data_IF_970876591530
#
_entry.id   IF_970876591530
#
_cell.length_a   1.000
_cell.length_b   1.000
_cell.length_c   1.000
_cell.angle_alpha   90.00
_cell.angle_beta   90.00
_cell.angle_gamma   90.00
#
_symmetry.space_group_name_H-M   'P 1'
#
loop_
_entity.id
_entity.type
_entity.pdbx_description
1 polymer ?
#
# COMPACT_ATOMS: atom_id res chain seq x y z
N UNK A 1 -16.96 3.97 -12.18
CA UNK A 1 -15.94 2.22 -12.24
C UNK A 1 -14.80 3.31 -12.48
N UNK A 2 -14.65 3.68 -13.71
CA UNK A 2 -13.02 4.52 -14.30
C UNK A 2 -12.58 5.64 -13.43
N UNK A 3 -13.86 6.48 -12.96
CA UNK A 3 -13.44 7.27 -12.28
C UNK A 3 -12.74 7.09 -10.92
N UNK A 4 -13.42 5.76 -10.00
CA UNK A 4 -13.01 5.22 -9.08
C UNK A 4 -11.78 4.81 -9.06
N UNK A 5 -11.39 4.27 -10.30
CA UNK A 5 -9.88 3.47 -10.46
C UNK A 5 -8.96 5.01 -10.30
N UNK A 6 -9.16 6.07 -11.25
CA UNK A 6 -8.23 7.26 -11.44
C UNK A 6 -8.34 7.91 -9.77
N UNK A 7 -9.33 7.79 -8.91
CA UNK A 7 -9.27 8.17 -7.57
C UNK A 7 -8.21 7.61 -6.71
N UNK A 8 -8.62 6.07 -6.95
CA UNK A 8 -7.88 5.25 -6.36
C UNK A 8 -6.37 5.40 -6.41
N UNK A 9 -5.58 5.54 -7.97
CA UNK A 9 -4.48 5.64 -8.15
C UNK A 9 -4.08 7.19 -7.74
N UNK A 10 -4.75 8.06 -7.45
CA UNK A 10 -4.17 9.49 -7.42
C UNK A 10 -4.25 9.48 -5.80
N UNK A 11 -4.90 8.57 -4.94
CA UNK A 11 -4.75 8.56 -3.38
C UNK A 11 -3.50 7.81 -2.87
N UNK A 12 -3.11 6.50 -3.94
CA UNK A 12 -1.63 5.46 -3.67
C UNK A 12 -0.54 6.63 -3.94
N UNK A 13 -0.74 7.29 -5.15
CA UNK A 13 0.63 8.24 -5.31
C UNK A 13 0.55 9.31 -4.42
N UNK A 14 0.04 10.02 -3.37
CA UNK A 14 -0.40 10.80 -2.23
C UNK A 14 0.26 9.95 -1.41
N UNK A 15 -0.29 8.64 -1.09
CA UNK A 15 0.64 8.08 -0.03
C UNK A 15 1.86 7.88 0.06
N UNK A 16 2.29 7.26 -1.33
CA UNK A 16 3.58 6.84 -1.80
C UNK A 16 3.92 7.67 -1.64
N UNK A 17 3.79 9.28 -1.83
CA UNK A 17 4.41 10.35 -1.72
C UNK A 17 5.16 11.01 0.10
N UNK A 18 3.92 10.37 0.59
CA UNK A 18 4.40 11.39 1.96
C UNK A 18 5.39 10.93 2.94
N UNK A 19 5.89 10.01 2.84
CA UNK A 19 6.75 9.21 3.41
C UNK A 19 7.91 10.01 2.84
N UNK A 20 8.67 9.92 1.41
CA UNK A 20 9.35 10.58 1.11
C UNK A 20 9.86 11.84 1.35
N UNK A 21 8.94 12.61 0.89
CA UNK A 21 8.68 14.04 1.66
C UNK A 21 9.06 14.72 2.72
N UNK A 22 8.06 13.70 3.65
CA UNK A 22 8.35 14.40 5.08
C UNK A 22 9.61 14.31 5.61
N UNK A 23 10.41 13.24 5.10
CA UNK A 23 11.48 12.85 6.09
C UNK A 23 12.27 11.35 5.19
N UNK A 24 12.74 12.14 4.08
CA UNK A 24 13.63 10.62 3.40
C UNK A 24 14.82 10.32 3.87
N UNK A 25 15.47 10.93 5.19
CA UNK A 25 16.33 9.90 5.99
C UNK A 25 15.45 8.73 6.71
N UNK A 26 14.50 8.87 6.85
CA UNK A 26 13.55 7.70 8.13
C UNK A 26 13.51 6.71 6.77
N UNK A 27 12.83 7.40 5.18
CA UNK A 27 12.66 6.71 4.63
C UNK A 27 13.37 5.60 3.99
N UNK A 28 14.63 6.15 3.70
CA UNK A 28 15.81 5.37 3.17
C UNK A 28 15.84 4.00 3.88
N UNK A 29 16.18 4.20 5.35
CA UNK A 29 16.35 3.51 6.51
C UNK A 29 15.28 2.51 6.50
N UNK A 30 14.02 2.54 6.40
CA UNK A 30 12.85 1.66 5.63
C UNK A 30 13.00 1.17 5.19
N UNK A 31 13.71 1.38 4.36
CA UNK A 31 13.29 0.65 2.41
C UNK A 31 15.26 0.02 2.83
N UNK A 32 15.66 0.19 3.04
CA UNK A 32 16.92 -1.14 3.54
C UNK A 32 16.69 -2.14 4.08
N UNK A 33 16.04 -2.16 5.35
CA UNK A 33 15.65 -2.93 6.26
C UNK A 33 14.48 -3.89 5.88
N UNK A 34 13.52 -3.64 4.28
CA UNK A 34 13.22 -4.03 4.05
C UNK A 34 13.78 -4.67 2.49
N UNK A 35 14.48 -4.32 1.99
CA UNK A 35 15.87 -4.82 0.92
C UNK A 35 16.17 -6.29 1.78
N UNK A 36 16.31 -6.00 3.21
CA UNK A 36 17.25 -7.10 3.40
C UNK A 36 16.25 -8.40 4.54
N UNK A 37 15.00 -8.35 4.21
CA UNK A 37 14.24 -9.16 4.36
C UNK A 37 14.45 -10.53 3.49
N UNK A 38 14.67 -11.47 3.44
CA UNK A 38 14.21 -12.86 2.70
C UNK A 38 12.82 -12.58 2.04
N UNK A 39 12.93 -12.82 0.07
CA UNK A 39 11.90 -13.15 -0.48
C UNK A 39 10.89 -13.67 -0.19
N UNK A 40 10.70 -14.99 0.36
CA UNK A 40 9.50 -14.97 1.27
C UNK A 40 8.87 -14.52 1.96
N UNK A 41 9.78 -13.76 3.04
CA UNK A 41 9.02 -12.62 3.73
C UNK A 41 8.33 -11.48 3.49
N UNK A 42 8.88 -11.15 2.56
CA UNK A 42 8.41 -10.06 1.62
C UNK A 42 7.23 -10.53 0.71
N UNK A 43 7.01 -11.65 0.23
CA UNK A 43 6.06 -12.46 -0.65
C UNK A 43 4.64 -12.28 0.33
N UNK A 44 4.71 -12.81 1.66
CA UNK A 44 3.90 -13.24 2.55
C UNK A 44 3.69 -11.76 3.01
N UNK A 45 4.31 -10.83 3.02
CA UNK A 45 3.73 -9.53 3.66
C UNK A 45 3.10 -8.71 2.42
N UNK A 46 3.41 -8.80 1.25
CA UNK A 46 2.61 -8.59 0.07
C UNK A 46 1.48 -9.16 -0.06
N UNK A 47 1.16 -10.53 -0.43
CA UNK A 47 -0.18 -11.32 -0.13
C UNK A 47 -0.75 -10.95 1.41
N UNK A 48 -0.59 -10.79 2.32
CA UNK A 48 -1.53 -10.30 3.83
C UNK A 48 -1.47 -9.09 3.22
N UNK A 49 -1.22 -7.92 3.25
CA UNK A 49 -1.87 -6.81 2.22
C UNK A 49 -2.48 -6.65 1.39
N UNK A 50 -2.69 -7.11 0.38
CA UNK A 50 -3.37 -7.51 -0.67
C UNK A 50 -4.68 -8.48 -0.03
N UNK A 51 -4.60 -9.27 0.34
CA UNK A 51 -5.94 -10.21 1.03
C UNK A 51 -6.58 -9.03 2.21
N UNK A 52 -5.80 -8.31 2.89
CA UNK A 52 -6.37 -7.35 3.54
C UNK A 52 -7.18 -6.24 2.92
N UNK A 53 -6.69 -5.62 1.91
CA UNK A 53 -7.16 -4.70 1.37
C UNK A 53 -8.35 -4.96 0.24
N UNK A 54 -8.48 -6.63 0.01
CA UNK A 54 -9.61 -6.60 -0.58
C UNK A 54 -10.65 -7.22 0.24
N UNK A 55 -10.46 -7.81 1.28
CA UNK A 55 -11.44 -7.94 2.21
C UNK A 55 -12.17 -6.75 2.46
N UNK A 56 -11.10 -5.20 2.91
CA UNK A 56 -12.01 -3.93 3.11
C UNK A 56 -12.45 -2.94 1.45
N UNK A 57 -12.03 -3.48 0.62
CA UNK A 57 -12.81 -3.33 -0.55
C UNK A 57 -14.03 -3.80 -0.68
N UNK A 58 -13.97 -5.19 -0.28
CA UNK A 58 -15.31 -6.04 -0.54
C UNK A 58 -16.29 -5.36 0.74
N UNK A 59 -16.13 -5.80 1.90
CA UNK A 59 -16.36 -4.72 2.82
C UNK A 59 -17.69 -3.72 2.95
N UNK A 60 -16.22 -2.73 2.25
CA UNK A 60 -16.71 -1.19 2.09
C UNK A 60 -17.71 -1.24 0.88
N UNK A 61 -17.46 -2.14 -0.13
CA UNK A 61 -18.04 -1.94 -1.01
C UNK A 61 -19.62 -2.32 -0.71
N UNK A 62 -19.98 -3.50 -0.08
CA UNK A 62 -20.96 -4.24 0.45
C UNK A 62 -22.12 -3.61 0.91
N UNK A 63 -21.51 -2.63 1.95
CA UNK A 63 -22.04 -2.14 3.08
C UNK A 63 -22.64 -0.66 2.93
N UNK A 64 -21.92 -0.21 1.90
CA UNK A 64 -22.22 1.16 0.98
C UNK A 64 -22.89 1.64 -0.29
N UNK A 65 -23.45 0.08 -0.52
CA UNK A 65 -24.14 0.18 -1.37
C UNK A 65 -25.23 -0.90 -1.39
#
# INVERSE_FOLDING_TARGET
>A
MWDDLFAAMALLFVFEGIMPFVSPARWRIVLRTVADQSDTALRIMGLSSMLMGAVLLYIFRQIYF
#
